data_IF_288529573248
#
_entry.id   IF_288529573248
#
_cell.length_a   1.000
_cell.length_b   1.000
_cell.length_c   1.000
_cell.angle_alpha   90.00
_cell.angle_beta   90.00
_cell.angle_gamma   90.00
#
_symmetry.space_group_name_H-M   'P 1'
#
loop_
_entity.id
_entity.type
_entity.pdbx_description
1 polymer ?
#
# COMPACT_ATOMS: atom_id res chain seq x y z
N UNK A 1 -40.19 -0.32 18.61
CA UNK A 1 -38.96 0.27 17.68
C UNK A 1 -37.92 -0.29 17.75
N UNK A 2 -37.37 -0.62 16.57
CA UNK A 2 -35.92 -1.96 17.02
C UNK A 2 -34.25 -1.22 16.54
N UNK A 3 -33.85 -0.36 16.79
CA UNK A 3 -33.11 0.70 16.79
C UNK A 3 -31.63 -0.18 16.00
N UNK A 4 -31.26 -1.65 16.30
CA UNK A 4 -30.37 -2.21 16.55
C UNK A 4 -29.36 -1.96 15.11
N UNK A 5 -30.54 -2.46 13.72
CA UNK A 5 -30.01 -2.58 12.78
C UNK A 5 -29.86 -1.27 11.94
N UNK A 6 -30.19 -0.10 12.39
CA UNK A 6 -30.08 1.37 11.87
C UNK A 6 -28.38 1.92 12.34
N UNK A 7 -27.86 1.34 13.26
CA UNK A 7 -26.88 1.54 13.58
C UNK A 7 -25.63 0.27 12.71
N UNK A 8 -26.07 -0.71 12.77
CA UNK A 8 -25.16 -1.69 12.05
C UNK A 8 -24.60 -1.48 10.23
N UNK A 9 -26.10 -0.92 9.75
CA UNK A 9 -26.01 -0.45 8.29
C UNK A 9 -25.32 0.76 8.25
N UNK A 10 -25.02 1.87 8.91
CA UNK A 10 -24.50 3.14 8.55
C UNK A 10 -22.98 2.50 9.05
N UNK A 11 -22.97 1.57 9.87
CA UNK A 11 -21.07 1.82 10.28
C UNK A 11 -20.80 0.24 9.19
N UNK A 12 -21.23 -0.18 8.90
CA UNK A 12 -21.13 -0.89 7.40
C UNK A 12 -20.72 0.15 6.12
N UNK A 13 -21.50 0.88 6.01
CA UNK A 13 -21.22 1.78 4.76
C UNK A 13 -20.40 2.77 4.91
N UNK A 14 -20.01 3.28 6.19
CA UNK A 14 -18.78 4.12 6.86
C UNK A 14 -17.48 3.52 6.93
N UNK A 15 -17.24 1.85 6.96
CA UNK A 15 -16.47 1.19 7.01
C UNK A 15 -15.79 1.01 5.34
N UNK A 16 -16.59 0.84 4.78
CA UNK A 16 -16.67 0.82 2.95
C UNK A 16 -16.37 2.02 2.36
N UNK A 17 -16.36 3.11 3.15
CA UNK A 17 -15.92 4.79 2.54
C UNK A 17 -14.15 4.46 3.18
N UNK A 18 -14.08 3.90 4.13
CA UNK A 18 -12.26 4.04 4.92
C UNK A 18 -11.93 2.96 4.10
N UNK A 19 -12.62 1.53 3.46
CA UNK A 19 -11.76 0.68 2.78
C UNK A 19 -11.36 1.37 1.38
N UNK A 20 -12.58 1.95 0.78
CA UNK A 20 -11.67 2.60 -0.20
C UNK A 20 -10.33 3.72 -0.76
N UNK A 21 -10.86 4.53 0.57
CA UNK A 21 -9.61 5.44 1.11
C UNK A 21 -8.27 4.87 1.01
N UNK A 22 -8.09 3.23 2.16
CA UNK A 22 -7.38 3.00 2.30
C UNK A 22 -6.48 1.97 1.21
N UNK A 23 -7.30 1.44 -0.19
CA UNK A 23 -7.06 0.68 -1.37
C UNK A 23 -6.06 1.64 -1.87
N UNK A 24 -6.89 3.47 -2.69
CA UNK A 24 -6.18 4.81 -2.91
C UNK A 24 -5.03 4.56 -2.40
N UNK A 25 -4.80 4.72 -1.09
CA UNK A 25 -3.61 4.41 -0.64
C UNK A 25 -2.24 3.77 -0.87
N UNK A 26 -2.77 2.60 -1.38
CA UNK A 26 -2.33 1.32 -1.38
C UNK A 26 -2.03 1.76 -3.03
N UNK A 27 -3.10 1.88 -4.02
CA UNK A 27 -2.38 2.30 -5.05
C UNK A 27 -1.40 3.49 -5.48
N UNK A 28 -1.72 4.41 -4.51
CA UNK A 28 -0.56 5.72 -4.41
C UNK A 28 0.90 5.31 -4.14
N UNK A 29 1.16 4.14 -3.45
CA UNK A 29 2.59 3.96 -2.86
C UNK A 29 2.98 2.49 -3.65
N UNK A 30 1.79 2.00 -4.58
CA UNK A 30 2.25 0.60 -5.86
C UNK A 30 2.98 1.73 -6.69
N UNK A 31 2.45 3.35 -7.32
CA UNK A 31 2.45 3.86 -7.86
C UNK A 31 4.09 4.65 -7.91
N UNK A 32 4.15 4.67 -6.64
CA UNK A 32 5.50 5.52 -6.31
C UNK A 32 6.88 4.42 -6.29
N UNK A 33 6.55 3.00 -5.95
CA UNK A 33 7.72 2.02 -6.73
C UNK A 33 7.39 1.85 -7.51
N UNK A 34 6.86 1.94 -8.47
CA UNK A 34 6.88 1.70 -10.06
C UNK A 34 7.73 2.57 -10.59
N UNK A 35 7.37 3.91 -10.11
CA UNK A 35 8.26 5.23 -10.94
C UNK A 35 9.13 4.94 -10.78
N UNK A 36 9.70 4.74 -9.36
CA UNK A 36 11.32 4.39 -8.96
C UNK A 36 11.93 3.41 -10.05
N UNK A 37 11.12 2.34 -10.00
CA UNK A 37 11.97 1.02 -10.91
C UNK A 37 11.74 1.81 -12.22
N UNK A 38 10.81 2.64 -12.88
CA UNK A 38 11.04 2.94 -14.34
C UNK A 38 11.95 4.08 -14.59
N UNK A 39 12.06 4.64 -13.59
CA UNK A 39 13.30 5.87 -13.38
C UNK A 39 14.60 5.16 -13.29
N UNK A 40 14.86 3.69 -12.75
CA UNK A 40 16.18 2.72 -12.62
C UNK A 40 16.46 2.32 -13.87
N UNK A 41 15.53 1.64 -14.95
CA UNK A 41 15.43 1.53 -16.14
C UNK A 41 15.44 2.34 -17.32
N UNK A 42 14.73 3.74 -17.12
CA UNK A 42 15.24 4.64 -17.89
C UNK A 42 16.52 5.04 -17.68
N UNK A 43 17.30 5.26 -16.36
CA UNK A 43 18.86 5.61 -16.47
C UNK A 43 19.72 4.73 -16.97
N UNK A 44 19.53 3.28 -17.13
CA UNK A 44 20.45 2.48 -17.23
C UNK A 44 19.95 2.43 -18.80
N UNK A 45 19.19 2.38 -19.38
CA UNK A 45 19.02 2.65 -21.16
C UNK A 45 19.44 4.21 -21.87
N UNK A 46 19.12 5.38 -20.90
CA UNK A 46 19.61 6.46 -21.49
C UNK A 46 21.49 6.54 -21.22
N UNK A 47 21.65 6.43 -20.07
CA UNK A 47 22.94 6.52 -20.12
C UNK A 47 24.01 5.21 -20.39
N UNK A 48 23.68 4.46 -20.96
CA UNK A 48 24.70 3.25 -21.11
C UNK A 48 26.01 3.62 -21.35
N UNK A 49 26.66 5.25 -22.07
CA UNK A 49 28.10 5.34 -22.22
C UNK A 49 28.72 5.48 -20.79
N UNK A 50 27.98 5.56 -19.77
CA UNK A 50 28.65 6.10 -18.46
C UNK A 50 28.34 5.00 -17.39
N UNK A 51 29.70 4.57 -17.22
CA UNK A 51 29.76 3.29 -16.57
C UNK A 51 29.24 3.30 -15.06
N UNK A 52 29.41 5.05 -14.43
CA UNK A 52 28.89 5.09 -13.24
C UNK A 52 27.58 5.06 -13.03
N UNK A 53 26.74 6.04 -13.89
CA UNK A 53 25.49 5.58 -14.07
C UNK A 53 24.85 4.29 -14.06
N UNK A 54 25.28 3.63 -15.20
CA UNK A 54 25.19 2.63 -14.99
C UNK A 54 24.71 1.22 -13.65
N UNK A 55 25.68 1.64 -13.17
CA UNK A 55 25.78 1.09 -11.75
C UNK A 55 25.41 1.57 -10.87
N UNK A 56 24.70 2.94 -10.68
CA UNK A 56 23.99 3.30 -9.92
C UNK A 56 22.56 3.11 -10.22
N UNK A 57 22.26 3.28 -11.79
CA UNK A 57 20.91 2.21 -12.08
C UNK A 57 20.59 0.72 -11.81
N UNK A 58 21.85 -0.02 -11.83
CA UNK A 58 21.84 -1.17 -11.29
C UNK A 58 21.70 -1.47 -9.80
N UNK A 59 21.85 -0.46 -8.96
CA UNK A 59 21.62 -0.13 -7.81
C UNK A 59 20.70 0.10 -6.74
N UNK A 60 19.81 0.76 -8.07
CA UNK A 60 18.46 1.58 -8.00
C UNK A 60 16.96 0.85 -8.26
N UNK A 61 17.27 -0.32 -9.00
CA UNK A 61 16.48 -1.38 -9.29
C UNK A 61 15.76 -2.47 -8.16
N UNK A 62 17.17 -3.28 -7.53
CA UNK A 62 16.81 -4.12 -6.14
C UNK A 62 15.98 -2.86 -5.21
N UNK A 63 16.53 -1.25 -5.18
CA UNK A 63 16.27 -0.95 -3.75
C UNK A 63 14.62 -0.39 -4.44
N UNK A 64 14.30 0.36 -5.69
CA UNK A 64 12.99 -0.17 -5.74
C UNK A 64 12.29 -1.15 -5.16
N UNK A 65 12.40 -2.39 -6.24
CA UNK A 65 11.74 -3.70 -5.40
C UNK A 65 11.66 -3.52 -3.83
N UNK A 66 12.59 -3.46 -3.31
CA UNK A 66 12.79 -3.25 -1.82
C UNK A 66 11.58 -2.30 -0.87
N UNK A 67 11.54 -1.08 -2.06
CA UNK A 67 10.06 -0.18 -1.34
C UNK A 67 9.27 -0.51 -2.09
N UNK A 68 8.63 -1.13 -2.80
CA UNK A 68 7.97 -1.93 -3.53
C UNK A 68 7.23 -2.71 -2.41
N UNK A 69 7.91 -3.94 -1.77
CA UNK A 69 7.92 -4.85 -0.78
C UNK A 69 7.54 -4.26 0.35
N UNK A 70 8.29 -3.16 1.38
CA UNK A 70 8.07 -2.76 2.30
C UNK A 70 6.96 -1.95 2.04
N UNK A 71 6.63 -1.05 1.63
CA UNK A 71 5.50 -0.42 1.22
C UNK A 71 4.20 -1.44 1.17
N UNK A 72 3.88 -1.92 0.43
CA UNK A 72 2.99 -3.45 0.68
C UNK A 72 2.62 -3.78 1.90
N UNK A 73 3.84 -4.69 2.57
CA UNK A 73 4.14 -4.89 3.72
C UNK A 73 3.50 -4.09 4.87
N UNK A 74 3.95 -3.07 5.05
CA UNK A 74 2.92 -1.73 5.93
C UNK A 74 1.44 -1.45 5.68
N UNK A 75 1.48 -2.08 4.61
CA UNK A 75 0.15 -1.28 3.91
C UNK A 75 -0.90 -2.57 4.67
N UNK A 76 -0.51 -3.82 4.69
CA UNK A 76 -0.48 -5.61 4.91
C UNK A 76 -0.45 -4.86 6.56
N UNK A 77 0.11 -4.87 7.35
CA UNK A 77 -0.02 -4.82 8.47
C UNK A 77 -0.55 -3.53 9.12
N UNK A 78 -1.21 -2.72 8.70
CA UNK A 78 -2.08 -1.32 8.97
C UNK A 78 -3.40 -2.22 9.27
N UNK A 79 -3.71 -2.65 7.70
CA UNK A 79 -4.96 -3.70 7.40
C UNK A 79 -5.39 -4.60 8.39
N UNK A 80 -4.32 -5.43 9.09
CA UNK A 80 -4.47 -6.47 9.93
C UNK A 80 -5.03 -5.97 11.09
N UNK A 81 -4.67 -4.80 11.89
CA UNK A 81 -4.73 -4.29 13.14
C UNK A 81 -6.53 -4.08 13.06
N UNK A 82 -7.00 -3.51 11.99
CA UNK A 82 -8.21 -3.36 12.43
C UNK A 82 -9.42 -4.30 12.11
N UNK A 83 -8.78 -5.59 11.19
CA UNK A 83 -9.87 -6.42 11.49
C UNK A 83 -9.81 -7.54 13.06
N UNK A 84 -8.77 -7.60 14.09
CA UNK A 84 -8.34 -7.67 15.05
C UNK A 84 -9.29 -7.40 16.07
N UNK A 85 -9.57 -5.91 15.66
CA UNK A 85 -9.88 -4.99 17.23
C UNK A 85 -11.67 -5.85 16.87
N UNK A 86 -11.96 -5.75 15.86
CA UNK A 86 -13.44 -5.90 15.26
C UNK A 86 -14.13 -7.21 16.07
N UNK A 87 -12.94 -9.00 16.33
CA UNK A 87 -13.48 -9.81 16.96
C UNK A 87 -13.03 -9.68 18.23
N UNK A 88 -12.44 -9.09 18.95
CA UNK A 88 -12.63 -8.83 20.02
C UNK A 88 -13.75 -7.98 20.60
N UNK A 89 -14.34 -6.94 20.08
CA UNK A 89 -15.88 -6.13 20.24
C UNK A 89 -16.67 -8.11 20.44
N UNK A 90 -16.85 -8.51 19.06
CA UNK A 90 -18.02 -9.74 18.73
C UNK A 90 -17.90 -10.62 19.82
N UNK A 91 -16.22 -10.59 20.73
CA UNK A 91 -16.73 -12.17 21.62
C UNK A 91 -16.80 -11.88 23.06
N UNK A 92 -17.43 -10.07 23.11
CA UNK A 92 -17.71 -9.92 24.33
C UNK A 92 -18.96 -9.49 24.30
N UNK A 93 -19.83 -9.56 23.59
CA UNK A 93 -21.36 -9.22 23.57
C UNK A 93 -21.86 -10.73 23.19
#
# INVERSE_FOLDING_TARGET
MKPENKLILRDSLAIGRSKLANERTLLAYIRTGLMFFVSGLSLIKLFSDDIALVYFGRFIIPLSVCLIIWSIYRFIITCKSVKKLYSIEHQNL
#
